data_IF_011930328368
#
_entry.id   IF_011930328368
#
_cell.length_a   1.000
_cell.length_b   1.000
_cell.length_c   1.000
_cell.angle_alpha   90.00
_cell.angle_beta   90.00
_cell.angle_gamma   90.00
#
_symmetry.space_group_name_H-M   'P 1'
#
loop_
_entity.id
_entity.type
_entity.pdbx_description
1 polymer ?
#
# COMPACT_ATOMS: atom_id res chain seq x y z
N UNK A 1 -6.74 7.99 -31.87
CA UNK A 1 -6.54 7.32 -30.04
C UNK A 1 -7.31 6.41 -29.93
N UNK A 2 -7.23 5.29 -30.02
CA UNK A 2 -7.99 4.43 -30.11
C UNK A 2 -8.91 4.52 -28.92
N UNK A 3 -10.16 4.67 -29.03
CA UNK A 3 -11.26 4.53 -27.86
C UNK A 3 -11.67 3.16 -27.36
N UNK A 4 -11.14 3.24 -26.46
CA UNK A 4 -11.07 1.54 -25.46
C UNK A 4 -12.28 1.46 -25.56
N UNK A 5 -13.06 0.28 -26.29
CA UNK A 5 -14.41 -0.21 -26.34
C UNK A 5 -14.56 -0.85 -25.48
N UNK A 6 -15.80 -1.17 -24.87
CA UNK A 6 -16.29 -2.01 -23.66
C UNK A 6 -15.81 -3.37 -23.84
N UNK A 7 -15.47 -3.88 -24.37
CA UNK A 7 -15.91 -5.31 -24.86
C UNK A 7 -14.59 -6.40 -24.86
N UNK A 8 -12.89 -6.05 -24.23
CA UNK A 8 -12.14 -6.26 -23.43
C UNK A 8 -11.51 -5.75 -22.51
N UNK A 9 -12.37 -5.84 -21.10
CA UNK A 9 -11.72 -5.65 -19.69
C UNK A 9 -11.01 -6.62 -19.73
N UNK A 10 -10.07 -6.73 -19.96
CA UNK A 10 -8.62 -7.29 -19.54
C UNK A 10 -9.03 -6.83 -18.05
N UNK A 11 -9.06 -8.39 -17.00
CA UNK A 11 -9.30 -8.33 -15.45
C UNK A 11 -8.23 -7.31 -15.15
N UNK A 12 -8.68 -5.88 -14.09
CA UNK A 12 -7.93 -5.19 -13.60
C UNK A 12 -7.40 -6.24 -12.65
N UNK A 13 -5.84 -6.01 -12.48
CA UNK A 13 -4.81 -6.54 -11.55
C UNK A 13 -5.72 -6.06 -10.23
N UNK A 14 -5.75 -7.34 -9.26
CA UNK A 14 -6.44 -7.12 -7.89
C UNK A 14 -5.92 -5.36 -7.25
N UNK A 15 -4.45 -5.25 -7.35
CA UNK A 15 -3.98 -3.64 -6.74
C UNK A 15 -4.65 -2.69 -7.90
N UNK A 16 -4.68 -2.67 -9.16
CA UNK A 16 -5.04 -1.44 -9.65
C UNK A 16 -6.75 -1.66 -9.52
N UNK A 17 -7.34 -2.61 -9.01
CA UNK A 17 -8.70 -2.42 -8.82
C UNK A 17 -9.09 -1.34 -7.28
N UNK A 18 -7.87 -2.10 -6.33
CA UNK A 18 -8.29 -0.98 -5.27
C UNK A 18 -7.65 0.08 -5.38
N UNK A 19 -6.84 0.74 -6.52
CA UNK A 19 -6.41 2.00 -6.55
C UNK A 19 -7.65 2.33 -7.21
N UNK A 20 -8.17 2.04 -8.13
CA UNK A 20 -9.00 2.41 -8.98
C UNK A 20 -10.42 2.79 -8.07
N UNK A 21 -10.64 1.71 -7.39
CA UNK A 21 -11.88 2.14 -6.13
C UNK A 21 -11.93 3.29 -5.35
N UNK A 22 -10.32 3.13 -4.45
CA UNK A 22 -10.27 3.86 -3.40
C UNK A 22 -10.17 5.85 -4.39
N UNK A 23 -9.67 5.76 -5.52
CA UNK A 23 -9.84 6.61 -6.50
C UNK A 23 -11.08 7.21 -6.52
N UNK A 24 -12.05 6.75 -7.14
CA UNK A 24 -13.15 6.74 -7.13
C UNK A 24 -14.13 7.22 -6.31
N UNK A 25 -14.05 6.33 -4.41
CA UNK A 25 -14.47 6.45 -3.38
C UNK A 25 -14.08 8.24 -3.10
N UNK A 26 -13.11 8.60 -3.28
CA UNK A 26 -11.75 10.03 -2.67
C UNK A 26 -11.96 10.78 -3.55
N UNK A 27 -12.05 11.15 -4.99
CA UNK A 27 -12.05 11.82 -6.04
C UNK A 27 -13.19 13.21 -5.47
N UNK A 28 -12.39 14.32 -5.60
CA UNK A 28 -13.11 15.35 -5.37
C UNK A 28 -12.84 16.04 -7.25
N UNK A 29 -13.62 16.96 -7.66
CA UNK A 29 -13.79 17.38 -8.62
C UNK A 29 -12.53 17.94 -9.09
N UNK A 30 -12.31 18.52 -8.37
CA UNK A 30 -10.42 19.63 -8.46
C UNK A 30 -9.71 19.31 -8.33
N UNK A 31 -9.05 17.79 -7.76
CA UNK A 31 -7.94 17.49 -7.29
C UNK A 31 -7.85 16.02 -7.76
N UNK A 32 -8.25 15.82 -8.94
CA UNK A 32 -7.80 14.42 -9.43
C UNK A 32 -6.72 13.36 -9.51
N UNK A 33 -5.63 14.53 -9.43
CA UNK A 33 -4.01 13.90 -9.67
C UNK A 33 -3.75 13.42 -8.38
N UNK A 34 -4.44 14.35 -7.20
CA UNK A 34 -4.06 13.92 -6.01
C UNK A 34 -4.78 13.09 -5.15
N UNK A 35 -5.89 13.17 -5.54
CA UNK A 35 -6.59 11.55 -4.94
C UNK A 35 -6.13 10.40 -5.05
N UNK A 36 -5.68 10.75 -6.77
CA UNK A 36 -5.32 8.97 -7.13
C UNK A 36 -3.61 8.98 -6.87
N UNK A 37 -2.57 9.93 -6.49
CA UNK A 37 -1.83 10.05 -5.62
C UNK A 37 -1.59 9.47 -4.36
N UNK A 38 -2.44 9.65 -3.80
CA UNK A 38 -3.16 9.38 -2.21
C UNK A 38 -3.79 8.07 -2.16
N UNK A 39 -4.18 7.43 -3.14
CA UNK A 39 -4.96 6.23 -3.04
C UNK A 39 -3.54 4.88 -3.15
N UNK A 40 -2.25 5.57 -3.78
CA UNK A 40 -1.57 5.07 -4.81
C UNK A 40 -0.56 4.86 -3.23
N UNK A 41 -0.53 5.72 -2.43
CA UNK A 41 0.23 6.28 -1.52
C UNK A 41 0.06 5.02 -0.15
N UNK A 42 -1.68 5.32 -0.38
CA UNK A 42 -1.96 4.36 0.69
C UNK A 42 -1.64 2.69 0.57
N UNK A 43 -1.74 2.54 -0.45
CA UNK A 43 -1.57 1.19 -0.69
C UNK A 43 0.45 1.05 -0.69
N UNK A 44 1.19 1.87 -1.12
CA UNK A 44 2.53 1.87 -0.35
C UNK A 44 3.02 1.64 0.67
N UNK A 45 2.29 2.89 1.35
CA UNK A 45 2.17 2.71 3.15
C UNK A 45 1.95 0.82 3.45
N UNK A 46 0.45 0.69 3.01
CA UNK A 46 0.32 -1.06 3.17
C UNK A 46 1.76 -2.46 3.08
N UNK A 47 1.85 -1.77 1.95
CA UNK A 47 3.42 -2.77 1.05
C UNK A 47 4.27 -2.41 2.24
N UNK A 48 4.79 -1.54 2.36
CA UNK A 48 5.93 -1.19 3.57
C UNK A 48 5.77 -2.03 4.75
N UNK A 49 4.61 -1.86 5.51
CA UNK A 49 4.40 -2.48 6.50
C UNK A 49 4.51 -4.27 6.52
N UNK A 50 3.67 -4.54 5.22
CA UNK A 50 4.30 -6.00 4.92
C UNK A 50 5.68 -6.68 4.62
N UNK A 51 6.63 -5.87 4.41
CA UNK A 51 7.87 -5.73 3.91
C UNK A 51 8.53 -5.66 4.83
N UNK A 52 7.95 -4.68 6.37
CA UNK A 52 9.40 -5.05 7.88
C UNK A 52 8.81 -5.71 8.29
N UNK A 53 7.37 -6.14 8.04
CA UNK A 53 6.63 -8.04 9.05
C UNK A 53 7.54 -8.72 8.73
N UNK A 54 7.89 -8.81 7.13
CA UNK A 54 9.00 -10.23 6.51
C UNK A 54 10.15 -9.94 6.63
N UNK A 55 10.89 -8.89 6.97
CA UNK A 55 11.73 -8.41 7.76
C UNK A 55 12.20 -8.94 8.88
N UNK A 56 11.20 -8.60 9.63
CA UNK A 56 11.21 -9.00 11.18
C UNK A 56 10.90 -11.01 11.38
N UNK A 57 10.19 -11.28 10.42
CA UNK A 57 10.21 -12.54 10.53
C UNK A 57 11.84 -13.38 10.21
N UNK A 58 12.42 -12.89 8.94
CA UNK A 58 13.54 -13.18 8.56
C UNK A 58 14.38 -12.71 9.52
N UNK A 59 14.30 -11.59 10.25
CA UNK A 59 15.31 -11.59 11.45
C UNK A 59 15.53 -12.43 12.89
N UNK A 60 14.27 -12.70 13.19
CA UNK A 60 13.96 -13.93 14.19
C UNK A 60 14.46 -15.30 13.58
N UNK A 61 14.34 -15.60 12.45
CA UNK A 61 14.52 -16.84 11.92
C UNK A 61 16.14 -17.29 12.08
N UNK A 62 16.76 -16.03 11.52
CA UNK A 62 18.32 -16.40 11.57
C UNK A 62 19.04 -15.77 13.11
N UNK A 63 18.26 -15.19 13.82
CA UNK A 63 18.94 -14.88 15.18
C UNK A 63 19.38 -13.32 14.93
N UNK A 64 19.46 -12.53 14.09
CA UNK A 64 19.61 -11.38 13.87
C UNK A 64 19.32 -10.20 14.78
N UNK A 65 19.35 -10.06 15.81
CA UNK A 65 18.82 -9.14 17.05
C UNK A 65 19.46 -8.15 17.28
N UNK A 66 20.86 -8.30 16.68
CA UNK A 66 21.66 -6.85 17.30
C UNK A 66 22.18 -6.03 16.20
N UNK A 67 21.58 -6.57 14.81
CA UNK A 67 22.14 -5.62 13.83
C UNK A 67 20.24 -5.06 13.67
N UNK A 68 19.28 -5.88 13.87
CA UNK A 68 17.75 -5.28 13.99
C UNK A 68 17.85 -4.12 14.98
N UNK A 69 18.21 -4.50 16.07
CA UNK A 69 18.30 -3.04 17.20
C UNK A 69 19.26 -2.38 16.67
N UNK A 70 20.54 -2.43 16.19
CA UNK A 70 21.03 -0.93 15.49
C UNK A 70 20.24 -0.10 14.61
N UNK A 71 19.59 -0.96 13.57
CA UNK A 71 19.09 -0.50 12.79
C UNK A 71 18.15 0.57 13.76
N UNK A 72 16.91 -0.18 14.19
CA UNK A 72 15.96 0.30 14.56
C UNK A 72 16.44 1.69 15.49
N UNK A 73 17.07 1.56 16.49
CA UNK A 73 17.65 2.67 17.09
C UNK A 73 18.30 3.85 17.08
N UNK A 74 18.66 3.58 15.26
CA UNK A 74 19.33 5.04 14.52
C UNK A 74 18.69 4.84 13.70
N UNK A 75 17.83 4.73 12.64
CA UNK A 75 17.15 4.43 11.50
C UNK A 75 16.14 4.59 11.42
N UNK A 76 15.10 4.13 12.07
CA UNK A 76 13.90 3.45 12.25
C UNK A 76 13.53 4.71 11.02
N UNK A 77 13.17 5.97 11.61
CA UNK A 77 11.87 6.93 10.96
C UNK A 77 12.59 7.07 9.72
N UNK A 78 14.10 7.24 9.23
CA UNK A 78 14.30 7.85 7.68
C UNK A 78 14.34 6.06 7.43
N UNK A 79 14.44 5.08 7.71
CA UNK A 79 14.04 3.39 7.24
C UNK A 79 12.49 3.28 6.59
N UNK A 80 11.86 3.78 7.72
CA UNK A 80 10.24 3.27 7.68
C UNK A 80 9.96 4.40 5.91
N UNK A 81 10.12 5.79 6.71
CA UNK A 81 10.24 7.18 5.44
C UNK A 81 10.52 6.40 3.71
N UNK A 82 11.52 6.42 3.62
CA UNK A 82 12.59 5.87 2.53
C UNK A 82 12.26 4.80 2.06
N UNK A 83 11.58 3.58 2.71
CA UNK A 83 10.97 2.59 2.04
C UNK A 83 9.44 2.56 1.67
N UNK A 84 8.68 3.50 2.52
CA UNK A 84 7.81 3.98 1.97
C UNK A 84 7.41 4.62 0.66
N UNK A 85 8.53 5.43 0.72
CA UNK A 85 8.49 6.23 -0.98
C UNK A 85 8.80 5.47 -1.89
N UNK A 86 9.83 4.34 -2.04
CA UNK A 86 10.54 3.45 -2.38
C UNK A 86 9.07 2.82 -3.31
N UNK A 87 8.10 2.44 -2.25
CA UNK A 87 7.47 1.15 -2.13
C UNK A 87 5.31 2.32 -3.00
N UNK A 88 5.89 3.78 -2.49
CA UNK A 88 4.98 4.32 -3.00
C UNK A 88 5.40 5.01 -4.77
N UNK A 89 6.44 4.68 -4.87
CA UNK A 89 6.63 4.64 -6.36
C UNK A 89 6.97 3.54 -6.83
N UNK A 90 7.00 2.06 -6.63
CA UNK A 90 6.95 1.20 -7.12
C UNK A 90 5.34 0.67 -7.68
N UNK A 91 4.39 1.32 -6.54
CA UNK A 91 3.27 1.02 -6.56
C UNK A 91 2.70 1.82 -7.88
N UNK A 92 3.07 3.35 -7.75
CA UNK A 92 2.78 4.25 -8.93
C UNK A 92 3.24 3.54 -10.54
N UNK A 93 4.68 2.89 -10.27
CA UNK A 93 5.45 2.60 -11.33
C UNK A 93 4.11 1.03 -11.95
N UNK A 94 4.13 0.20 -11.22
CA UNK A 94 3.24 -1.00 -11.34
C UNK A 94 1.65 -0.90 -11.65
N UNK A 95 1.12 0.44 -11.62
CA UNK A 95 -0.34 0.30 -11.51
C UNK A 95 -0.84 1.65 -12.33
N UNK A 96 -2.56 1.48 -12.96
CA UNK A 96 -2.65 2.51 -14.00
C UNK A 96 -1.66 3.79 -13.98
N UNK A 97 -1.67 4.50 -14.92
CA UNK A 97 -1.32 6.23 -15.06
C UNK A 97 -2.42 7.02 -14.27
N UNK A 98 -2.22 8.08 -13.73
CA UNK A 98 -2.74 9.07 -12.86
C UNK A 98 -4.01 9.11 -13.41
N UNK A 99 -3.27 9.70 -15.05
CA UNK A 99 -4.09 10.29 -15.93
C UNK A 99 -5.47 9.70 -16.68
N UNK A 100 -4.96 8.37 -16.13
CA UNK A 100 -6.11 7.19 -17.32
C UNK A 100 -7.37 7.14 -16.04
N UNK A 101 -6.65 7.15 -14.69
CA UNK A 101 -7.60 6.31 -13.75
C UNK A 101 -9.19 7.43 -13.67
N UNK A 102 -9.31 8.62 -14.37
CA UNK A 102 -10.50 9.13 -14.28
C UNK A 102 -11.16 8.20 -15.32
N UNK A 103 -11.03 7.43 -16.60
CA UNK A 103 -11.77 6.73 -17.99
C UNK A 103 -12.22 5.88 -17.54
N UNK A 104 -11.35 4.93 -16.22
CA UNK A 104 -12.17 3.47 -16.32
C UNK A 104 -13.23 3.84 -15.40
N UNK A 105 -13.99 3.57 -16.11
CA UNK A 105 -15.11 2.84 -15.51
C UNK A 105 -15.36 1.29 -14.97
N UNK A 106 -15.81 1.49 -13.38
CA UNK A 106 -15.84 0.02 -13.15
C UNK A 106 -17.66 -0.62 -12.35
N UNK A 107 -17.73 -1.66 -13.45
CA UNK A 107 -19.03 -2.05 -12.46
C UNK A 107 -19.04 -1.82 -11.08
N UNK A 108 -20.12 -2.05 -10.93
CA UNK A 108 -20.97 -1.86 -8.91
C UNK A 108 -20.20 -3.27 -8.26
N UNK A 109 -19.98 -4.30 -8.90
CA UNK A 109 -19.70 -5.38 -8.52
C UNK A 109 -17.88 -5.18 -8.55
N UNK A 110 -17.19 -5.07 -9.46
CA UNK A 110 -15.55 -4.59 -9.38
C UNK A 110 -15.34 -3.55 -8.46
N UNK A 111 -16.40 -2.31 -8.31
CA UNK A 111 -16.24 -1.09 -7.25
C UNK A 111 -16.57 -1.92 -5.72
N UNK A 112 -17.10 -2.57 -5.55
CA UNK A 112 -17.35 -3.01 -4.01
C UNK A 112 -16.18 -4.37 -4.06
N UNK A 113 -15.68 -4.72 -4.69
CA UNK A 113 -14.97 -5.90 -4.61
C UNK A 113 -13.42 -5.30 -4.46
N UNK A 114 -13.14 -4.07 -5.17
CA UNK A 114 -11.99 -3.29 -4.95
C UNK A 114 -11.73 -2.36 -3.31
N UNK A 115 -12.96 -1.89 -3.31
CA UNK A 115 -13.31 -1.61 -2.27
C UNK A 115 -13.04 -2.31 -0.57
N UNK A 116 -13.47 -3.85 -0.63
CA UNK A 116 -13.32 -4.46 0.14
C UNK A 116 -11.94 -5.19 0.03
N UNK A 117 -11.54 -5.54 -1.09
CA UNK A 117 -10.37 -5.90 -1.15
C UNK A 117 -8.87 -4.95 -0.15
N UNK A 118 -9.24 -3.74 -0.73
CA UNK A 118 -8.59 -2.53 0.15
C UNK A 118 -8.80 -2.21 1.39
N UNK A 119 -10.10 -2.27 2.21
CA UNK A 119 -10.48 -1.96 3.53
C UNK A 119 -9.71 -3.59 4.25
N UNK A 120 -9.54 -4.45 3.23
CA UNK A 120 -9.03 -5.84 4.29
C UNK A 120 -7.51 -5.58 4.01
N UNK A 121 -6.71 -5.12 3.27
CA UNK A 121 -5.33 -4.76 2.85
C UNK A 121 -5.07 -3.79 4.13
N UNK A 122 -5.81 -2.98 4.27
CA UNK A 122 -5.85 -2.16 5.27
C UNK A 122 -5.75 -2.40 6.69
N UNK A 123 -6.88 -2.93 6.87
CA UNK A 123 -6.98 -3.88 8.24
C UNK A 123 -5.82 -4.79 8.23
N UNK A 124 -5.37 -5.49 7.93
CA UNK A 124 -4.72 -6.39 7.87
C UNK A 124 -3.32 -5.68 8.24
N UNK A 125 -2.91 -4.91 7.40
CA UNK A 125 -2.11 -3.53 7.96
C UNK A 125 -1.69 -3.12 9.60
N UNK A 126 -2.92 -2.77 9.89
CA UNK A 126 -3.17 -1.96 11.13
C UNK A 126 -2.81 -3.46 12.03
N UNK A 127 -3.67 -4.48 11.91
CA UNK A 127 -3.42 -5.59 12.43
C UNK A 127 -1.85 -6.12 12.94
N UNK A 128 -1.13 -5.88 11.89
CA UNK A 128 0.68 -6.39 11.75
C UNK A 128 1.30 -5.06 12.32
N UNK A 129 0.72 -3.84 12.14
CA UNK A 129 1.24 -2.67 12.92
C UNK A 129 1.35 -2.41 14.28
N UNK A 130 0.05 -3.12 14.95
CA UNK A 130 -0.26 -3.63 16.52
C UNK A 130 0.26 -4.73 16.79
N UNK A 131 0.59 -5.80 16.29
CA UNK A 131 1.93 -6.69 16.32
C UNK A 131 3.11 -6.56 16.40
N UNK A 132 3.78 -5.76 15.20
CA UNK A 132 4.78 -5.35 15.04
C UNK A 132 5.26 -4.09 16.64
N UNK A 133 4.32 -3.37 16.57
CA UNK A 133 4.68 -2.19 18.26
C UNK A 133 4.59 -3.52 19.48
N UNK A 134 3.99 -4.29 19.69
CA UNK A 134 3.49 -5.29 20.46
C UNK A 134 4.91 -5.82 20.81
N UNK A 135 5.65 -6.54 19.39
CA UNK A 135 6.75 -7.67 19.63
C UNK A 135 7.88 -6.81 19.77
N UNK A 136 7.68 -5.17 19.46
CA UNK A 136 8.86 -4.41 19.03
C UNK A 136 9.04 -3.69 20.85
N UNK A 137 8.46 -3.65 21.16
CA UNK A 137 8.34 -3.85 22.96
C UNK A 137 8.68 -4.46 23.63
N UNK A 138 10.61 -5.27 23.72
CA UNK A 138 11.28 -5.50 24.82
C UNK A 138 11.61 -4.60 24.72
N UNK A 139 12.22 -4.46 26.57
CA UNK A 139 12.90 -3.59 27.68
C UNK A 139 12.92 -2.27 27.63
N UNK A 140 11.66 -1.74 27.52
CA UNK A 140 11.68 -0.05 28.14
C UNK A 140 11.40 -0.19 29.61
N UNK A 141 12.50 -1.08 29.83
CA UNK A 141 11.99 -0.67 31.46
C UNK A 141 12.89 0.33 32.10
N UNK A 142 12.08 1.49 32.31
CA UNK A 142 12.88 2.53 32.99
C UNK A 142 12.96 2.24 34.39
#
# INVERSE_FOLDING_TARGET
MPVLNDKECNELNPLNLIIVAFYKRYIRSEEHALSAFWAKMVMGFCLTIHLFTLWEIVVAIFGMYSLRRSIVEHYLIFLILGVWVGMTYFVHKLTVPNQVLRDIHLHEEEYLQGQKLGWFHLAFSGGLTILFLLLTKPHLKI
#
